data_IF_468393454096
#
_entry.id   IF_468393454096
#
_cell.length_a   1.000
_cell.length_b   1.000
_cell.length_c   1.000
_cell.angle_alpha   90.00
_cell.angle_beta   90.00
_cell.angle_gamma   90.00
#
_symmetry.space_group_name_H-M   'P 1'
#
loop_
_entity.id
_entity.type
_entity.pdbx_description
1 polymer ?
#
# COMPACT_ATOMS: atom_id res chain seq x y z
N UNK A 1 -22.51 -10.40 9.08
CA UNK A 1 -21.89 -9.04 10.27
C UNK A 1 -20.48 -8.35 9.75
N UNK A 2 -20.61 -7.87 9.92
CA UNK A 2 -19.22 -6.97 8.80
C UNK A 2 -17.96 -7.07 9.69
N UNK A 3 -17.32 -7.40 9.21
CA UNK A 3 -15.64 -7.92 9.90
C UNK A 3 -14.40 -6.98 9.23
N UNK A 4 -13.89 -6.10 10.26
CA UNK A 4 -13.03 -5.65 10.15
C UNK A 4 -11.66 -6.19 9.27
N UNK A 5 -10.45 -5.69 8.60
CA UNK A 5 -9.23 -6.48 8.04
C UNK A 5 -8.50 -6.72 9.55
N UNK A 6 -7.49 -7.80 9.34
CA UNK A 6 -6.81 -8.47 10.37
C UNK A 6 -6.00 -6.88 10.82
N UNK A 7 -5.74 -7.45 12.51
CA UNK A 7 -4.78 -6.93 12.71
C UNK A 7 -3.03 -6.64 12.02
N UNK A 8 -2.46 -7.68 11.33
CA UNK A 8 -1.79 -8.01 11.08
C UNK A 8 -1.78 -6.84 9.43
N UNK A 9 -2.64 -6.60 8.82
CA UNK A 9 -3.03 -5.50 8.11
C UNK A 9 -1.99 -4.31 7.85
N UNK A 10 -2.02 -3.57 9.20
CA UNK A 10 -1.16 -2.71 9.79
C UNK A 10 -0.05 -2.90 9.79
N UNK A 11 0.48 -3.63 10.52
CA UNK A 11 1.86 -3.96 10.13
C UNK A 11 2.71 -4.12 9.23
N UNK A 12 1.48 -5.22 8.13
CA UNK A 12 2.23 -5.21 7.06
C UNK A 12 2.57 -3.93 6.21
N UNK A 13 1.13 -2.80 6.23
CA UNK A 13 1.44 -1.73 5.09
C UNK A 13 2.70 -1.15 6.03
N UNK A 14 3.02 -0.68 7.59
CA UNK A 14 4.05 -0.09 7.93
C UNK A 14 5.25 -0.66 7.03
N UNK A 15 5.99 -2.01 7.66
CA UNK A 15 6.59 -2.72 7.37
C UNK A 15 7.24 -2.63 5.07
N UNK A 16 5.63 -2.55 4.59
CA UNK A 16 6.02 -2.59 2.80
C UNK A 16 6.24 -1.07 2.70
N UNK A 17 5.86 0.16 3.37
CA UNK A 17 5.77 1.78 3.18
C UNK A 17 7.06 1.80 3.97
N UNK A 18 8.08 1.07 5.08
CA UNK A 18 9.32 1.52 5.75
C UNK A 18 10.59 0.79 5.05
N UNK A 19 9.94 -0.33 4.06
CA UNK A 19 11.09 -0.49 3.09
C UNK A 19 11.16 0.52 1.79
N UNK A 20 9.91 1.26 1.57
CA UNK A 20 9.86 2.01 0.85
C UNK A 20 10.75 3.21 1.19
N UNK A 21 10.53 3.96 2.49
CA UNK A 21 11.17 4.67 2.75
C UNK A 21 12.81 4.62 2.75
N UNK A 22 13.23 3.51 3.18
CA UNK A 22 14.59 2.90 3.17
C UNK A 22 15.23 3.26 1.61
N UNK A 23 14.47 2.90 0.68
CA UNK A 23 14.77 3.23 -0.59
C UNK A 23 15.50 4.60 -0.55
N UNK A 24 13.92 5.46 -0.79
CA UNK A 24 14.27 6.89 -0.50
C UNK A 24 15.43 6.92 0.11
N UNK A 25 15.85 7.09 1.35
CA UNK A 25 17.04 7.79 2.14
C UNK A 25 18.03 7.17 1.46
N UNK A 26 18.34 5.89 0.80
CA UNK A 26 19.61 5.20 -0.02
C UNK A 26 19.78 6.20 -1.35
N UNK A 27 18.31 6.86 -1.99
CA UNK A 27 18.66 6.99 -2.83
C UNK A 27 19.36 8.31 -2.95
N UNK A 28 18.03 9.55 -1.69
CA UNK A 28 19.24 10.49 -1.25
C UNK A 28 20.11 10.43 -1.18
N UNK A 29 21.17 9.74 0.08
CA UNK A 29 22.68 9.46 0.42
C UNK A 29 22.85 9.18 -1.06
N UNK A 30 22.85 8.47 -2.07
CA UNK A 30 23.69 8.14 -3.32
C UNK A 30 23.53 9.21 -4.14
N UNK A 31 22.57 10.12 -4.29
CA UNK A 31 22.42 11.64 -4.39
C UNK A 31 23.63 12.86 -4.06
N UNK A 32 23.91 12.43 -2.54
CA UNK A 32 24.99 13.52 -2.43
C UNK A 32 26.29 13.28 -2.36
N UNK A 33 26.08 11.67 -1.85
CA UNK A 33 28.14 11.23 -1.69
C UNK A 33 28.36 10.66 -2.87
N UNK A 34 27.68 9.77 -3.72
CA UNK A 34 27.72 9.44 -5.06
C UNK A 34 27.83 10.00 -6.25
N UNK A 35 26.86 10.97 -6.25
CA UNK A 35 26.77 11.80 -7.71
C UNK A 35 28.02 12.62 -7.90
N UNK A 36 28.25 13.44 -6.95
CA UNK A 36 29.54 14.30 -7.30
C UNK A 36 30.84 13.38 -7.76
N UNK A 37 30.81 12.29 -7.07
CA UNK A 37 32.30 11.26 -7.61
C UNK A 37 32.30 11.04 -9.04
N UNK A 38 30.96 11.29 -9.81
CA UNK A 38 31.00 10.73 -11.24
C UNK A 38 31.46 11.90 -12.03
N UNK A 39 31.44 12.77 -11.50
CA UNK A 39 32.07 14.01 -12.64
C UNK A 39 30.75 14.51 -13.17
N UNK A 40 29.93 14.10 -13.27
CA UNK A 40 28.72 14.89 -14.41
C UNK A 40 28.53 16.19 -14.19
N UNK A 41 28.49 17.16 -14.90
CA UNK A 41 28.86 18.47 -14.86
C UNK A 41 27.78 19.36 -14.54
N UNK A 42 26.16 18.99 -15.09
CA UNK A 42 25.32 19.43 -14.71
C UNK A 42 24.85 18.99 -13.45
N UNK A 43 24.92 17.95 -12.83
CA UNK A 43 25.16 17.36 -11.59
C UNK A 43 25.26 18.20 -10.67
N UNK A 44 26.82 17.51 -10.95
CA UNK A 44 27.90 18.92 -9.76
C UNK A 44 27.66 20.40 -9.38
N UNK A 45 27.04 21.14 -10.83
CA UNK A 45 26.48 22.47 -10.89
C UNK A 45 25.52 22.15 -9.83
N UNK A 46 24.37 21.88 -9.70
CA UNK A 46 23.09 21.77 -9.28
C UNK A 46 23.50 21.59 -7.71
N UNK A 47 24.60 20.44 -7.53
CA UNK A 47 24.52 20.22 -6.04
C UNK A 47 25.56 21.59 -5.34
N UNK A 48 26.19 22.39 -6.20
CA UNK A 48 27.63 23.01 -5.57
C UNK A 48 26.74 24.57 -5.47
N UNK A 49 25.84 24.41 -6.60
CA UNK A 49 24.99 26.00 -6.17
C UNK A 49 23.73 26.30 -5.39
N UNK A 50 23.15 25.26 -5.18
CA UNK A 50 21.82 24.74 -5.31
C UNK A 50 21.31 23.42 -3.62
N UNK A 51 22.76 23.39 -3.19
CA UNK A 51 22.68 21.85 -2.18
C UNK A 51 21.89 22.78 -0.89
N UNK A 52 21.84 23.98 -0.55
CA UNK A 52 20.30 24.17 0.62
C UNK A 52 19.21 23.85 0.20
N UNK A 53 18.51 23.79 -1.12
CA UNK A 53 17.60 23.43 -1.54
C UNK A 53 17.12 22.19 -1.66
N UNK A 54 18.29 21.45 -2.49
CA UNK A 54 18.00 19.74 -2.44
C UNK A 54 17.96 19.46 -1.46
N UNK A 55 18.48 19.82 -0.12
CA UNK A 55 19.09 19.31 1.18
C UNK A 55 17.01 19.71 1.68
N UNK A 56 16.81 20.91 1.67
CA UNK A 56 15.31 21.41 2.24
C UNK A 56 14.60 20.28 1.41
N UNK A 57 14.39 20.28 0.19
CA UNK A 57 13.16 19.40 -0.41
C UNK A 57 13.35 17.88 -0.09
N UNK A 58 14.64 17.62 0.33
CA UNK A 58 14.87 16.12 0.56
C UNK A 58 14.25 15.82 1.84
N UNK A 59 14.79 17.49 2.87
CA UNK A 59 13.86 16.82 3.94
C UNK A 59 12.25 16.94 4.73
N UNK A 60 11.81 18.20 3.51
CA UNK A 60 10.27 17.83 3.10
C UNK A 60 9.64 16.64 3.12
N UNK A 61 10.05 15.73 1.54
CA UNK A 61 9.67 14.53 1.23
C UNK A 61 9.73 13.32 2.38
N UNK A 62 11.65 13.45 2.52
CA UNK A 62 11.29 12.36 3.86
C UNK A 62 10.29 12.69 5.06
N UNK A 63 10.40 13.76 5.16
CA UNK A 63 9.34 13.84 6.60
C UNK A 63 7.79 13.83 6.21
N UNK A 64 7.27 13.53 5.03
CA UNK A 64 5.99 13.54 4.36
C UNK A 64 6.20 12.42 4.76
N UNK A 65 6.87 11.29 3.69
CA UNK A 65 6.84 10.07 3.79
C UNK A 65 7.08 9.23 5.26
N UNK A 66 7.61 9.90 6.33
CA UNK A 66 7.63 9.46 7.70
C UNK A 66 5.93 9.50 7.70
N UNK A 67 5.35 11.06 7.72
CA UNK A 67 3.89 11.02 8.71
C UNK A 67 3.21 10.00 7.34
N UNK A 68 3.25 10.35 6.31
CA UNK A 68 2.08 8.82 5.79
C UNK A 68 2.54 7.26 5.96
N UNK A 69 3.54 6.80 6.28
CA UNK A 69 3.99 6.02 6.73
C UNK A 69 3.14 5.11 7.90
N UNK A 70 3.45 6.19 8.81
CA UNK A 70 3.10 5.96 10.43
C UNK A 70 1.80 5.75 10.54
N UNK A 71 1.40 6.89 10.17
CA UNK A 71 -0.26 7.86 10.79
C UNK A 71 -1.02 7.37 9.46
N UNK A 72 -0.83 7.05 8.37
CA UNK A 72 -1.84 6.72 6.87
C UNK A 72 -2.61 5.27 7.54
N UNK A 73 -1.83 4.17 7.84
CA UNK A 73 -2.69 2.69 7.61
C UNK A 73 -3.07 2.74 9.14
N UNK A 74 -3.32 3.44 10.48
CA UNK A 74 -4.43 3.38 11.27
C UNK A 74 -5.75 4.11 10.69
N UNK A 75 -5.36 4.74 9.92
CA UNK A 75 -7.05 5.86 9.69
C UNK A 75 -7.16 4.78 8.43
N UNK A 76 -6.61 4.10 7.46
CA UNK A 76 -6.93 2.78 6.54
C UNK A 76 -7.95 1.93 6.71
N UNK A 77 -6.90 1.53 8.29
CA UNK A 77 -7.94 0.57 8.68
C UNK A 77 -8.94 0.51 9.44
N UNK A 78 -9.46 1.21 10.01
CA UNK A 78 -10.64 2.32 10.87
C UNK A 78 -11.47 2.13 9.94
N UNK A 79 -11.26 2.31 8.60
CA UNK A 79 -12.28 2.56 7.62
C UNK A 79 -12.71 1.18 6.95
N UNK A 80 -11.64 0.33 6.84
CA UNK A 80 -11.72 -0.34 5.95
C UNK A 80 -12.96 -1.58 6.69
N UNK A 81 -13.74 -2.02 6.32
CA UNK A 81 -15.04 -3.04 6.91
C UNK A 81 -15.68 -3.91 5.45
N UNK A 82 -15.34 -5.37 5.66
CA UNK A 82 -15.44 -6.54 4.48
C UNK A 82 -16.77 -7.54 5.56
N UNK A 83 -17.76 -7.80 4.71
CA UNK A 83 -18.44 -9.09 4.38
C UNK A 83 -18.98 -9.81 3.17
N UNK A 84 -18.68 -11.44 3.89
CA UNK A 84 -18.77 -11.94 2.59
C UNK A 84 -19.65 -13.30 3.06
N UNK A 85 -20.91 -13.50 2.41
CA UNK A 85 -22.03 -14.15 2.40
C UNK A 85 -21.90 -15.06 1.11
N UNK A 86 -22.89 -15.89 0.93
CA UNK A 86 -23.14 -16.82 0.25
C UNK A 86 -23.48 -15.83 -0.91
N UNK A 87 -23.93 -14.86 -0.79
CA UNK A 87 -24.93 -14.17 -2.49
C UNK A 87 -24.14 -13.12 -2.35
N UNK A 88 -23.35 -12.57 -1.86
CA UNK A 88 -22.83 -11.27 -2.11
C UNK A 88 -21.44 -10.79 -1.44
N UNK A 89 -20.38 -10.65 -2.15
CA UNK A 89 -19.55 -9.75 -1.19
C UNK A 89 -19.34 -8.13 -0.84
N UNK A 90 -19.46 -7.99 0.21
CA UNK A 90 -19.77 -6.37 0.88
C UNK A 90 -18.26 -5.88 1.59
N UNK A 91 -17.76 -4.86 0.96
CA UNK A 91 -17.14 -3.97 1.50
C UNK A 91 -16.84 -2.36 1.39
N UNK A 92 -15.93 -1.63 2.43
CA UNK A 92 -16.04 -0.11 2.58
C UNK A 92 -14.70 0.17 2.44
N UNK A 93 -14.30 0.99 1.63
CA UNK A 93 -12.84 1.24 1.83
C UNK A 93 -13.17 3.00 1.33
N UNK A 94 -11.72 3.58 1.87
CA UNK A 94 -11.15 4.81 1.75
C UNK A 94 -11.13 5.17 2.82
N UNK A 95 -9.73 6.78 2.67
CA UNK A 95 -10.04 7.28 4.16
C UNK A 95 -10.75 8.75 4.60
N UNK A 96 -10.28 9.86 2.98
CA UNK A 96 -11.27 10.90 3.04
C UNK A 96 -12.84 10.08 2.46
N UNK A 97 -13.20 9.89 1.44
CA UNK A 97 -14.30 9.57 0.99
C UNK A 97 -14.54 7.98 1.15
N UNK A 98 -15.57 7.55 2.10
CA UNK A 98 -16.06 6.54 2.35
C UNK A 98 -16.70 5.86 0.95
N UNK A 99 -15.99 5.00 0.46
CA UNK A 99 -17.29 4.04 -0.80
C UNK A 99 -17.31 3.06 -0.18
N UNK A 100 -18.54 2.08 -0.59
CA UNK A 100 -19.16 1.04 -0.31
C UNK A 100 -19.51 0.08 -1.68
N UNK A 101 -18.85 -0.78 -1.89
CA UNK A 101 -19.05 -1.73 -3.25
C UNK A 101 -19.96 -2.78 -2.49
N UNK A 102 -21.26 -3.30 -3.07
CA UNK A 102 -21.75 -4.54 -3.41
C UNK A 102 -21.34 -5.37 -5.06
N UNK A 103 -21.27 -6.94 -4.68
CA UNK A 103 -20.77 -7.58 -5.85
C UNK A 103 -21.66 -8.93 -5.36
N UNK A 104 -22.48 -9.48 -6.20
CA UNK A 104 -23.42 -10.29 -6.09
C UNK A 104 -22.40 -11.51 -6.55
N UNK A 105 -22.12 -12.59 -5.84
CA UNK A 105 -21.16 -13.68 -6.19
C UNK A 105 -21.77 -13.72 -7.75
N UNK A 106 -23.01 -13.99 -8.03
CA UNK A 106 -23.09 -14.49 -9.39
C UNK A 106 -23.16 -13.49 -11.12
N UNK A 107 -21.83 -12.19 -10.60
CA UNK A 107 -21.45 -11.53 -10.95
C UNK A 107 -20.14 -11.83 -11.17
N UNK A 108 -19.28 -12.64 -10.16
CA UNK A 108 -17.92 -12.87 -10.42
C UNK A 108 -17.69 -13.44 -11.66
N UNK A 109 -16.41 -13.17 -12.28
CA UNK A 109 -16.11 -13.85 -13.56
C UNK A 109 -14.72 -14.59 -12.91
N UNK A 110 -13.79 -13.60 -12.12
CA UNK A 110 -12.79 -14.26 -12.00
C UNK A 110 -12.51 -13.84 -10.50
N UNK A 111 -11.56 -14.33 -10.23
CA UNK A 111 -10.79 -14.36 -8.39
C UNK A 111 -9.59 -14.53 -8.59
N UNK A 112 -8.68 -13.32 -8.42
CA UNK A 112 -7.26 -13.36 -8.45
C UNK A 112 -6.31 -13.24 -6.96
N UNK A 113 -5.66 -14.13 -6.50
CA UNK A 113 -5.06 -13.86 -5.27
C UNK A 113 -3.38 -13.08 -5.54
N UNK A 114 -2.91 -12.75 -4.78
CA UNK A 114 -1.64 -11.80 -4.77
C UNK A 114 -1.27 -12.07 -3.41
N UNK A 115 0.40 -13.25 -3.16
CA UNK A 115 0.74 -12.46 -2.32
C UNK A 115 1.91 -12.21 -2.33
N UNK A 116 2.40 -10.52 -1.79
CA UNK A 116 3.65 -9.83 -1.85
C UNK A 116 4.76 -11.02 -0.67
N UNK A 117 5.71 -10.33 -0.79
CA UNK A 117 7.26 -10.93 0.04
C UNK A 117 6.59 -10.27 2.09
N UNK A 118 5.54 -9.29 1.78
CA UNK A 118 5.65 -8.55 3.24
C UNK A 118 4.53 -9.36 3.50
N UNK A 119 3.28 -9.25 2.75
CA UNK A 119 1.80 -10.26 2.84
C UNK A 119 2.07 -11.16 3.06
N UNK A 120 2.70 -12.38 2.53
CA UNK A 120 3.69 -13.62 2.73
C UNK A 120 3.89 -13.95 4.42
N UNK A 121 5.07 -13.21 4.89
CA UNK A 121 5.53 -12.80 6.27
C UNK A 121 4.51 -12.71 7.61
N UNK A 122 2.96 -12.24 7.13
CA UNK A 122 2.14 -12.08 8.08
C UNK A 122 1.03 -12.63 8.10
N UNK A 123 1.14 -14.30 6.54
CA UNK A 123 0.19 -14.88 6.62
C UNK A 123 -1.16 -14.04 5.96
N UNK A 124 -1.09 -13.01 4.90
CA UNK A 124 -1.63 -12.59 4.48
C UNK A 124 -2.17 -12.61 2.91
N UNK A 125 -3.10 -12.48 2.44
CA UNK A 125 -2.98 -12.06 0.67
C UNK A 125 -4.29 -11.27 0.17
N UNK A 126 -3.71 -10.71 -1.00
CA UNK A 126 -4.69 -9.13 -1.70
C UNK A 126 -5.78 -10.61 -2.77
N UNK A 127 -7.07 -10.26 -2.50
CA UNK A 127 -7.78 -10.46 -3.09
C UNK A 127 -9.11 -9.49 -4.32
N UNK A 128 -8.39 -10.30 -5.50
CA UNK A 128 -8.73 -8.85 -6.41
C UNK A 128 -10.09 -10.20 -7.26
N UNK A 129 -11.08 -9.38 -7.05
CA UNK A 129 -12.38 -9.63 -8.00
C UNK A 129 -12.35 -9.34 -9.19
N UNK A 130 -12.50 -9.59 -9.69
CA UNK A 130 -13.14 -9.17 -11.67
C UNK A 130 -14.79 -9.53 -11.79
N UNK A 131 -15.36 -8.35 -12.49
CA UNK A 131 -16.53 -8.42 -12.76
C UNK A 131 -17.09 -7.64 -14.34
N UNK A 132 -17.69 -7.65 -15.09
CA UNK A 132 -18.25 -6.81 -16.22
C UNK A 132 -17.91 -5.66 -15.47
N UNK A 133 -18.34 -5.37 -14.54
CA UNK A 133 -18.06 -3.67 -14.85
C UNK A 133 -16.86 -3.15 -14.02
N UNK A 134 -15.85 -4.23 -13.88
CA UNK A 134 -14.34 -4.00 -13.09
C UNK A 134 -13.56 -4.87 -12.37
N UNK A 135 -12.59 -4.23 -12.19
CA UNK A 135 -12.00 -5.12 -11.12
C UNK A 135 -12.08 -4.17 -9.84
N UNK A 136 -12.15 -5.55 -8.41
CA UNK A 136 -12.28 -4.87 -7.26
C UNK A 136 -11.22 -5.48 -5.90
N UNK A 137 -10.60 -4.51 -5.51
CA UNK A 137 -9.15 -5.27 -4.40
C UNK A 137 -9.66 -4.82 -3.13
N UNK A 138 -10.04 -5.95 -2.19
CA UNK A 138 -10.17 -6.16 -0.80
C UNK A 138 -8.15 -6.82 -0.44
N UNK A 139 -7.73 -5.69 0.14
CA UNK A 139 -6.26 -6.08 0.65
C UNK A 139 -6.30 -6.61 1.94
N UNK A 140 -4.95 -7.17 2.17
CA UNK A 140 -4.46 -8.09 3.11
C UNK A 140 -5.55 -8.86 4.30
N UNK A 141 -6.30 -9.61 3.31
CA UNK A 141 -7.68 -10.62 4.31
C UNK A 141 -6.38 -11.36 4.67
N UNK A 142 -6.88 -12.41 5.66
CA UNK A 142 -6.56 -13.36 6.26
C UNK A 142 -6.74 -14.70 5.17
N UNK A 143 -5.74 -15.69 5.17
CA UNK A 143 -5.76 -16.77 4.77
C UNK A 143 -7.06 -17.82 4.61
N UNK A 144 -7.63 -17.68 5.80
CA UNK A 144 -8.67 -17.98 5.92
C UNK A 144 -10.25 -17.38 5.69
N UNK A 145 -9.80 -16.37 5.49
CA UNK A 145 -11.18 -15.53 4.68
C UNK A 145 -10.89 -15.52 3.43
N UNK A 146 -9.57 -15.41 2.66
CA UNK A 146 -9.47 -16.13 1.19
C UNK A 146 -9.80 -17.11 0.81
N UNK A 147 -9.89 -18.47 1.76
CA UNK A 147 -10.26 -19.56 1.17
C UNK A 147 -11.79 -19.51 1.13
N UNK A 148 -12.78 -18.67 1.88
CA UNK A 148 -14.18 -18.95 2.02
C UNK A 148 -14.53 -18.43 0.03
N UNK A 149 -13.60 -16.82 0.05
CA UNK A 149 -13.17 -16.54 -0.95
C UNK A 149 -13.58 -17.49 -2.23
N UNK A 150 -12.38 -18.13 -2.32
CA UNK A 150 -12.25 -19.06 -3.65
C UNK A 150 -13.51 -20.39 -3.53
N UNK A 151 -13.70 -20.83 -2.36
CA UNK A 151 -15.67 -21.60 -2.53
C UNK A 151 -16.20 -21.15 -3.61
N UNK A 152 -16.82 -19.78 -4.27
CA UNK A 152 -17.15 -19.42 -5.16
C UNK A 152 -16.76 -19.42 -6.50
#
# INVERSE_FOLDING_TARGET
MDKKLSNKAIKSWILGRTIGLIVIVIIYLGIIFVLPKMEIQWANYILNNHMKIVNILSFIIIGLTVLSTYIEPFFEYKQWSYRIDEEEIFFTEGVFFKRSVTIPIVRIQNINLSEGPVNRKFNLADVKIGTAGGSYKIPNLDKEEVEKIREF
#
